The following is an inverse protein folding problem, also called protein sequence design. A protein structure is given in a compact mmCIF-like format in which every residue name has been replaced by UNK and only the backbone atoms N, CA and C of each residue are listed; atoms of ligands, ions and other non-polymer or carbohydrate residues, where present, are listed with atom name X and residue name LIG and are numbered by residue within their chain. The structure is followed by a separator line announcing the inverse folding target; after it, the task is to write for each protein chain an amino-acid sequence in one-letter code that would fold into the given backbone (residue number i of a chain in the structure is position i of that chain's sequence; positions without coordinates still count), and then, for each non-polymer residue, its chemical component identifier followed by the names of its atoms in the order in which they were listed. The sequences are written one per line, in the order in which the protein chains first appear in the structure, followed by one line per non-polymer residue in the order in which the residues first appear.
data_IF_870870946802
#
_entry.id   IF_870870946802
#
_cell.length_a   1.000
_cell.length_b   1.000
_cell.length_c   1.000
_cell.angle_alpha   90.00
_cell.angle_beta   90.00
_cell.angle_gamma   90.00
#
_symmetry.space_group_name_H-M   'P 1'
#
loop_
_entity.id
_entity.type
_entity.pdbx_description
1 polymer ?
#
# COMPACT_ATOMS: atom_id res chain seq x y z
N UNK A 1 -33.50 -38.00 -15.69
CA UNK A 1 -32.83 -38.51 -14.62
C UNK A 1 -33.05 -37.49 -13.20
N UNK A 2 -33.59 -37.73 -12.38
CA UNK A 2 -33.54 -37.47 -11.14
C UNK A 2 -32.53 -37.09 -10.69
N UNK A 3 -32.16 -36.07 -9.41
CA UNK A 3 -32.98 -35.73 -8.23
C UNK A 3 -32.08 -34.59 -7.85
N UNK A 4 -33.17 -33.54 -6.82
CA UNK A 4 -32.77 -32.52 -5.89
C UNK A 4 -32.13 -32.69 -4.54
N UNK A 5 -31.40 -32.21 -3.95
CA UNK A 5 -30.48 -32.70 -2.73
C UNK A 5 -30.16 -31.58 -2.34
N UNK A 6 -30.69 -30.61 -1.71
CA UNK A 6 -30.76 -29.33 0.05
C UNK A 6 -30.93 -30.58 0.92
N UNK A 7 -29.84 -30.15 1.63
CA UNK A 7 -29.69 -30.47 2.77
C UNK A 7 -29.54 -29.50 4.26
N UNK A 8 -30.04 -29.04 4.90
CA UNK A 8 -30.16 -27.47 5.73
C UNK A 8 -30.15 -27.80 7.23
N UNK A 9 -29.36 -26.46 7.64
CA UNK A 9 -29.54 -25.61 9.27
C UNK A 9 -28.58 -26.41 10.39
N UNK A 10 -28.07 -25.33 11.08
CA UNK A 10 -28.19 -25.47 12.72
C UNK A 10 -27.03 -24.81 12.68
N UNK A 11 -27.17 -23.06 13.25
CA UNK A 11 -27.42 -22.78 14.59
C UNK A 11 -26.99 -23.12 15.70
N UNK A 12 -26.47 -21.98 15.96
CA UNK A 12 -25.92 -21.32 17.54
C UNK A 12 -24.68 -20.63 17.89
N UNK A 13 -25.60 -18.80 18.08
CA UNK A 13 -25.33 -18.19 19.45
C UNK A 13 -23.75 -18.73 20.04
N UNK A 14 -23.03 -17.48 20.07
CA UNK A 14 -22.17 -16.79 21.17
C UNK A 14 -21.31 -15.81 20.99
N UNK A 15 -22.26 -14.78 21.66
CA UNK A 15 -21.77 -13.53 21.90
C UNK A 15 -21.23 -13.38 23.03
N UNK A 16 -20.08 -13.23 22.65
CA UNK A 16 -19.31 -13.31 24.67
C UNK A 16 -18.78 -11.58 24.32
N UNK A 17 -19.37 -10.84 24.80
CA UNK A 17 -18.92 -9.23 25.49
C UNK A 17 -17.70 -9.93 26.91
N UNK A 18 -16.65 -9.67 26.93
CA UNK A 18 -15.86 -9.62 27.87
C UNK A 18 -14.92 -8.10 28.20
N UNK A 19 -15.34 -7.40 28.35
CA UNK A 19 -14.70 -6.33 28.76
C UNK A 19 -13.17 -6.02 29.51
N UNK A 20 -12.38 -5.42 29.32
CA UNK A 20 -11.36 -5.13 30.23
C UNK A 20 -10.50 -3.77 29.89
N UNK A 21 -11.08 -3.08 30.53
CA UNK A 21 -10.03 -1.74 30.66
C UNK A 21 -9.24 -1.79 31.32
N UNK A 22 -8.14 -1.57 30.89
CA UNK A 22 -7.01 -1.23 31.90
C UNK A 22 -6.84 0.43 31.46
N UNK A 23 -6.64 1.13 32.26
CA UNK A 23 -6.48 2.70 32.63
C UNK A 23 -4.60 2.48 33.12
N UNK A 24 -3.69 2.90 32.88
CA UNK A 24 -2.67 2.99 33.65
C UNK A 24 -1.55 3.33 32.91
N UNK A 25 -1.66 4.70 32.90
CA UNK A 25 -0.38 6.03 32.33
C UNK A 25 -0.04 6.93 33.33
N UNK A 26 1.15 6.55 33.91
CA UNK A 26 1.66 7.60 35.21
C UNK A 26 2.33 8.53 35.11
N UNK A 27 2.28 9.93 36.10
CA UNK A 27 3.45 11.14 35.98
C UNK A 27 3.10 12.37 35.90
N UNK A 28 3.15 12.94 37.20
CA UNK A 28 2.74 14.41 37.61
C UNK A 28 3.48 15.21 36.76
N UNK A 29 3.21 16.56 37.10
CA UNK A 29 3.51 17.50 36.57
C UNK A 29 4.88 18.36 37.38
N UNK A 30 6.00 18.22 36.44
CA UNK A 30 7.40 18.96 36.68
C UNK A 30 7.32 19.96 36.19
N UNK A 31 7.29 21.18 36.80
CA UNK A 31 7.87 22.74 36.19
C UNK A 31 9.40 22.93 36.37
N UNK A 32 10.26 22.55 35.15
CA UNK A 32 11.42 23.87 35.50
C UNK A 32 12.23 24.20 36.10
N UNK A 33 13.97 23.65 36.07
CA UNK A 33 14.41 25.19 35.14
C UNK A 33 15.53 24.63 33.56
N UNK A 34 14.90 25.63 32.81
CA UNK A 34 16.38 25.83 31.64
C UNK A 34 17.27 25.97 31.96
N UNK A 35 18.81 25.58 31.23
CA UNK A 35 19.85 26.00 30.91
C UNK A 35 19.92 26.64 29.79
N UNK A 36 20.74 27.48 30.20
CA UNK A 36 21.20 28.74 28.62
C UNK A 36 21.25 27.76 27.83
N UNK A 37 20.94 28.12 26.56
CA UNK A 37 21.29 27.72 25.25
C UNK A 37 22.03 28.53 24.30
N UNK A 38 23.07 27.53 24.58
CA UNK A 38 24.43 28.07 23.21
C UNK A 38 23.30 27.19 22.25
N UNK A 39 23.72 28.33 21.37
CA UNK A 39 22.98 28.14 19.59
C UNK A 39 23.86 27.01 19.01
N UNK A 40 23.60 25.96 19.29
CA UNK A 40 24.06 24.58 18.17
C UNK A 40 23.48 24.73 16.59
N UNK A 41 24.23 26.17 15.92
CA UNK A 41 24.12 26.10 14.64
C UNK A 41 24.59 24.26 13.73
N UNK A 42 24.06 23.54 14.34
CA UNK A 42 24.18 22.19 13.54
C UNK A 42 22.68 21.82 12.70
N UNK A 43 22.54 22.46 11.32
CA UNK A 43 21.30 21.99 10.78
C UNK A 43 22.39 20.56 9.96
N UNK A 44 22.10 19.46 10.84
CA UNK A 44 21.92 18.29 10.14
C UNK A 44 20.43 17.97 9.02
N UNK A 45 21.13 17.48 8.01
CA UNK A 45 19.72 17.43 7.13
C UNK A 45 18.83 16.20 7.56
N UNK A 46 17.94 16.40 7.88
CA UNK A 46 17.18 15.67 8.08
C UNK A 46 16.45 14.87 6.86
N UNK A 47 16.42 13.46 6.85
CA UNK A 47 16.02 12.70 6.18
C UNK A 47 14.86 12.90 5.09
N UNK A 48 15.13 13.15 4.10
CA UNK A 48 14.09 13.26 3.08
C UNK A 48 12.58 12.54 3.18
N UNK A 49 11.92 12.90 3.21
CA UNK A 49 10.26 11.73 3.26
C UNK A 49 10.33 11.01 1.70
N UNK A 50 10.37 10.48 1.59
CA UNK A 50 9.73 9.53 0.35
C UNK A 50 8.69 10.19 -0.39
N UNK A 51 8.74 10.84 -1.56
CA UNK A 51 7.08 11.25 -1.90
C UNK A 51 6.19 10.20 -2.21
N UNK A 52 4.93 10.60 -1.81
CA UNK A 52 3.62 9.77 -2.20
C UNK A 52 3.88 8.61 -3.42
N UNK A 53 4.40 9.55 -4.55
CA UNK A 53 4.47 9.07 -5.78
C UNK A 53 5.74 8.32 -5.89
N UNK A 54 6.82 8.35 -5.31
CA UNK A 54 8.09 7.49 -5.32
C UNK A 54 7.75 6.39 -5.09
N UNK A 55 7.04 6.34 -3.42
CA UNK A 55 6.57 5.21 -3.31
C UNK A 55 5.48 4.24 -3.81
N UNK A 56 4.73 4.89 -4.16
CA UNK A 56 3.06 4.37 -5.18
C UNK A 56 4.20 3.36 -6.76
N UNK A 57 5.25 3.86 -7.31
CA UNK A 57 5.86 3.46 -8.18
C UNK A 57 7.22 2.62 -7.39
N UNK A 58 7.43 2.23 -6.93
CA UNK A 58 8.45 1.06 -6.30
C UNK A 58 7.11 0.14 -5.75
N UNK A 59 6.18 0.23 -4.98
CA UNK A 59 5.24 -0.32 -4.89
C UNK A 59 4.85 -1.71 -6.26
N UNK A 60 4.44 -0.53 -7.17
CA UNK A 60 3.53 -0.94 -8.22
C UNK A 60 4.74 -1.67 -9.62
N UNK A 61 6.42 -1.01 -9.34
CA UNK A 61 6.82 -1.72 -10.33
C UNK A 61 7.75 -3.16 -9.34
N UNK A 62 7.18 -3.63 -8.27
CA UNK A 62 7.59 -4.39 -7.43
C UNK A 62 6.45 -5.71 -7.73
N UNK A 63 4.87 -5.08 -7.39
CA UNK A 63 4.48 -5.98 -7.65
C UNK A 63 3.74 -6.63 -9.80
N UNK A 64 4.51 -5.34 -10.06
CA UNK A 64 4.40 -6.31 -11.35
C UNK A 64 5.36 -6.72 -12.20
N UNK A 65 6.90 -6.75 -11.60
CA UNK A 65 7.39 -8.34 -11.51
C UNK A 65 7.15 -9.47 -11.03
N UNK A 66 6.53 -9.15 -10.07
CA UNK A 66 6.04 -10.28 -9.45
C UNK A 66 5.13 -11.24 -10.62
N UNK A 67 3.89 -10.35 -11.11
CA UNK A 67 2.78 -11.07 -11.57
C UNK A 67 3.65 -11.49 -13.45
N UNK A 68 4.41 -10.77 -13.60
CA UNK A 68 5.15 -11.26 -14.92
C UNK A 68 5.99 -12.32 -14.55
N UNK A 69 6.23 -13.35 -13.42
CA UNK A 69 6.45 -14.67 -13.11
C UNK A 69 5.74 -15.43 -13.19
N UNK A 70 4.55 -15.37 -12.89
CA UNK A 70 3.37 -16.52 -13.03
C UNK A 70 2.60 -16.65 -11.31
N UNK A 71 3.31 -15.19 -10.25
CA UNK A 71 2.76 -15.40 -9.36
C UNK A 71 1.09 -14.48 -9.57
N UNK A 72 -0.21 -14.99 -9.23
CA UNK A 72 -1.24 -14.75 -9.20
C UNK A 72 -1.47 -13.23 -8.07
N UNK A 73 -2.01 -12.47 -8.40
CA UNK A 73 -2.17 -11.10 -7.38
C UNK A 73 -2.79 -12.04 -5.91
N UNK A 74 -2.50 -11.09 -5.36
CA UNK A 74 -3.40 -10.84 -3.67
C UNK A 74 -4.47 -10.11 -3.92
N UNK A 75 -5.55 -10.18 -3.01
CA UNK A 75 -6.98 -8.73 -2.80
C UNK A 75 -5.37 -7.68 -2.55
N UNK A 76 -5.70 -6.84 -3.15
CA UNK A 76 -5.18 -5.29 -3.46
C UNK A 76 -5.04 -4.65 -2.18
N UNK A 77 -5.93 -5.14 -0.63
CA UNK A 77 -5.75 -5.36 0.86
C UNK A 77 -4.41 -5.87 1.26
N UNK A 78 -4.17 -6.72 0.82
CA UNK A 78 -3.13 -7.79 1.01
C UNK A 78 -1.82 -7.56 0.44
N UNK A 79 -1.62 -6.53 -0.46
CA UNK A 79 -0.58 -6.02 -1.08
C UNK A 79 0.00 -4.35 -0.86
N UNK A 80 -0.90 -4.13 0.13
CA UNK A 80 -0.67 -2.88 0.58
C UNK A 80 -1.41 -2.14 -0.55
N UNK A 81 -2.09 -1.98 -1.31
CA UNK A 81 -2.57 -1.26 -2.55
C UNK A 81 -3.61 -0.13 -2.08
N UNK A 82 -4.15 0.84 -2.49
CA UNK A 82 -5.38 1.49 -2.69
C UNK A 82 -5.83 1.11 -3.69
N UNK A 83 -7.38 1.05 -4.25
CA UNK A 83 -8.05 0.46 -5.52
C UNK A 83 -7.59 1.48 -6.47
N UNK A 84 -7.39 2.69 -6.60
CA UNK A 84 -6.22 3.51 -7.98
C UNK A 84 -5.26 2.93 -8.05
N UNK A 85 -4.29 2.21 -7.22
CA UNK A 85 -2.89 1.84 -7.28
C UNK A 85 -2.63 0.52 -8.00
N UNK A 86 -3.77 -0.17 -7.58
CA UNK A 86 -4.29 -1.64 -8.26
C UNK A 86 -4.87 -1.45 -9.56
N UNK A 87 -5.69 -0.35 -10.08
CA UNK A 87 -5.77 0.15 -11.28
C UNK A 87 -4.59 0.24 -11.93
N UNK A 88 -3.73 1.05 -11.35
CA UNK A 88 -2.25 1.66 -12.31
C UNK A 88 -1.98 -0.18 -12.34
N UNK A 89 -1.69 -0.63 -11.19
CA UNK A 89 -0.89 -2.05 -11.53
C UNK A 89 -1.21 -2.84 -12.56
N UNK A 90 -2.65 -3.21 -12.43
CA UNK A 90 -3.35 -3.78 -13.70
C UNK A 90 -3.07 -3.34 -14.97
N UNK A 91 -3.13 -2.16 -15.17
CA UNK A 91 -2.86 -1.86 -16.61
C UNK A 91 -1.48 -1.47 -17.06
N UNK A 92 -0.45 -1.66 -15.86
CA UNK A 92 1.22 -1.76 -16.20
C UNK A 92 1.24 -2.86 -16.59
N UNK A 93 0.75 -4.26 -15.72
CA UNK A 93 1.08 -5.66 -15.78
C UNK A 93 0.85 -5.73 -17.63
N UNK A 94 -0.71 -5.37 -17.60
CA UNK A 94 -1.05 -5.69 -19.15
C UNK A 94 -0.03 -5.27 -20.13
N UNK A 95 0.31 -4.48 -20.04
CA UNK A 95 1.46 -3.38 -21.16
C UNK A 95 2.75 -4.02 -21.08
N UNK A 96 2.97 -4.42 -19.83
CA UNK A 96 4.41 -4.93 -20.14
C UNK A 96 4.43 -6.73 -20.23
N UNK A 97 3.24 -7.48 -20.40
CA UNK A 97 2.70 -8.60 -21.11
C UNK A 97 2.64 -8.65 -22.44
N UNK A 98 2.17 -7.78 -22.99
CA UNK A 98 2.47 -7.26 -24.69
C UNK A 98 3.92 -7.20 -24.66
N UNK A 99 4.91 -5.94 -24.07
CA UNK A 99 5.52 -5.99 -24.38
C UNK A 99 7.11 -7.53 -24.33
N UNK A 100 6.32 -8.38 -23.11
CA UNK A 100 6.95 -8.91 -23.17
C UNK A 100 7.18 -10.36 -24.47
N UNK A 101 6.06 -10.41 -24.92
CA UNK A 101 5.41 -11.15 -25.81
C UNK A 101 6.17 -10.23 -27.22
N UNK A 102 6.45 -9.25 -27.38
CA UNK A 102 6.64 -8.69 -28.50
C UNK A 102 8.59 -8.36 -28.26
N UNK A 103 9.13 -8.42 -27.41
CA UNK A 103 10.69 -7.77 -27.45
C UNK A 103 11.25 -8.50 -26.15
N UNK A 104 10.72 -9.04 -25.16
CA UNK A 104 11.31 -10.57 -24.36
C UNK A 104 11.06 -9.62 -22.77
N UNK A 105 11.97 -10.49 -21.58
CA UNK A 105 11.79 -10.02 -20.42
C UNK A 105 12.31 -8.95 -20.43
N UNK A 106 13.06 -8.33 -20.60
CA UNK A 106 14.47 -6.82 -20.32
C UNK A 106 13.33 -6.00 -21.08
N UNK A 107 12.58 -6.12 -22.00
CA UNK A 107 12.17 -4.95 -22.32
C UNK A 107 10.63 -4.87 -21.65
N UNK A 108 9.84 -5.57 -21.08
CA UNK A 108 8.59 -5.65 -20.24
C UNK A 108 9.64 -4.94 -19.02
N UNK A 109 10.77 -5.37 -18.43
CA UNK A 109 10.66 -4.56 -17.04
C UNK A 109 11.33 -3.00 -17.57
N UNK A 110 11.79 -2.57 -18.99
CA UNK A 110 11.78 -1.44 -19.10
C UNK A 110 10.61 -0.72 -19.01
N UNK A 111 9.08 -1.49 -19.57
CA UNK A 111 7.78 -0.69 -19.31
C UNK A 111 7.60 -0.09 -18.27
N UNK A 112 7.25 -1.58 -17.39
CA UNK A 112 7.04 -1.86 -16.27
C UNK A 112 7.39 -0.43 -15.44
N UNK A 113 8.91 -0.23 -15.49
CA UNK A 113 9.28 1.27 -14.67
C UNK A 113 9.10 2.42 -14.90
N UNK A 114 8.94 2.50 -16.57
CA UNK A 114 8.90 3.73 -16.95
C UNK A 114 7.15 4.07 -16.76
N UNK A 115 6.26 2.72 -16.99
CA UNK A 115 5.13 3.63 -17.09
C UNK A 115 4.16 3.21 -15.62
N UNK A 116 4.79 2.50 -14.38
CA UNK A 116 4.68 3.04 -13.30
C UNK A 116 4.91 4.53 -12.59
N UNK A 117 6.06 4.88 -12.93
CA UNK A 117 6.79 6.25 -13.35
C UNK A 117 5.50 7.12 -13.40
N UNK A 118 5.04 7.01 -14.70
CA UNK A 118 4.47 7.81 -15.33
C UNK A 118 3.00 7.87 -15.01
N UNK A 119 2.65 6.97 -14.38
CA UNK A 119 1.19 6.58 -13.82
C UNK A 119 1.01 7.26 -11.99
N UNK A 120 1.81 6.98 -11.24
CA UNK A 120 2.23 7.42 -10.39
C UNK A 120 2.02 9.17 -9.98
N UNK A 121 3.42 9.55 -10.75
CA UNK A 121 3.34 10.66 -10.61
C UNK A 121 1.98 11.64 -11.16
N UNK A 122 1.13 11.00 -12.22
CA UNK A 122 0.32 11.25 -12.85
C UNK A 122 -0.97 11.60 -11.38
N UNK A 123 -1.20 10.53 -11.09
CA UNK A 123 -2.20 10.19 -9.66
C UNK A 123 -1.92 11.04 -8.49
N UNK A 124 -0.50 11.53 -8.14
CA UNK A 124 0.49 12.39 -7.38
C UNK A 124 0.27 14.02 -7.51
N UNK A 125 -0.01 14.05 -8.95
CA UNK A 125 0.43 15.73 -9.36
C UNK A 125 -0.29 16.60 -8.60
N UNK A 126 -1.37 16.58 -8.30
CA UNK A 126 -2.41 17.55 -7.25
C UNK A 126 -2.62 17.12 -6.23
N UNK A 127 -1.90 16.74 -5.79
CA UNK A 127 -1.84 16.19 -4.08
C UNK A 127 -2.77 14.83 -4.07
N UNK A 128 -2.24 14.32 -3.14
CA UNK A 128 -2.84 12.67 -2.86
C UNK A 128 -4.09 12.49 -3.16
N UNK A 129 -4.89 11.59 -3.28
CA UNK A 129 -6.34 10.88 -3.23
C UNK A 129 -6.67 11.49 -1.85
N UNK A 130 -8.11 12.50 -2.30
CA UNK A 130 -8.71 13.05 -0.99
C UNK A 130 -9.84 11.92 -0.83
N UNK A 131 -9.90 10.76 -1.36
CA UNK A 131 -10.83 9.85 -0.53
C UNK A 131 -10.07 9.57 0.64
N UNK A 132 -10.54 8.54 1.72
CA UNK A 132 -10.22 8.20 2.69
C UNK A 132 -8.86 7.18 2.30
N UNK A 133 -8.29 6.10 3.51
CA UNK A 133 -6.97 5.65 3.11
C UNK A 133 -6.94 4.55 1.48
N UNK A 134 -8.24 4.35 1.42
CA UNK A 134 -8.41 3.34 0.41
C UNK A 134 -8.58 4.25 -0.91
N UNK A 135 -9.26 5.24 -1.49
CA UNK A 135 -9.34 6.32 -2.02
C UNK A 135 -8.80 7.23 -2.92
#
# INVERSE_FOLDING_TARGET
MTKAGVCRRGAALGLVLLAACSAGGCGGPGAEPSPAGVPASGDSPSPTATSPAELCTRIIAYWSRRALKGDTYGDYQSMGLSDGQYEILRAVVDEARAERERAGDAAAGRIVDRRARAACEKRYRDGGPTGGPWG
#
